data_IF_936619661143
#
_entry.id   IF_936619661143
#
_cell.length_a   1.000
_cell.length_b   1.000
_cell.length_c   1.000
_cell.angle_alpha   90.00
_cell.angle_beta   90.00
_cell.angle_gamma   90.00
#
_symmetry.space_group_name_H-M   'P 1'
#
loop_
_entity.id
_entity.type
_entity.pdbx_description
1 polymer ?
#
# COMPACT_ATOMS: atom_id res chain seq x y z
N UNK A 1 -1.26 -20.87 -3.10
CA UNK A 1 -0.93 -19.43 -3.66
C UNK A 1 0.59 -19.58 -3.91
N UNK A 2 1.52 -19.19 -4.54
CA UNK A 2 2.93 -18.43 -4.25
C UNK A 2 3.21 -17.50 -4.28
N UNK A 3 3.46 -16.61 -3.96
CA UNK A 3 3.90 -14.94 -4.05
C UNK A 3 4.74 -15.29 -5.72
N UNK A 4 4.00 -14.24 -6.35
CA UNK A 4 4.44 -14.27 -8.02
C UNK A 4 5.16 -12.71 -7.97
N UNK A 5 4.91 -11.69 -7.60
CA UNK A 5 5.38 -10.46 -7.77
C UNK A 5 6.01 -9.75 -5.94
N UNK A 6 7.32 -9.05 -5.92
CA UNK A 6 7.22 -8.29 -4.67
C UNK A 6 8.01 -7.28 -5.31
N UNK A 7 7.62 -6.21 -4.47
CA UNK A 7 8.41 -4.52 -4.91
C UNK A 7 9.73 -4.54 -3.91
N UNK A 8 10.51 -3.51 -3.66
CA UNK A 8 11.70 -3.27 -3.47
C UNK A 8 12.36 -1.60 -3.50
N UNK A 9 12.66 -1.16 -2.89
CA UNK A 9 12.77 0.42 -2.97
C UNK A 9 14.06 0.66 -3.51
N UNK A 10 15.07 -0.45 -3.41
CA UNK A 10 16.54 -0.26 -4.44
C UNK A 10 16.86 -1.67 -4.70
N UNK A 11 17.70 -1.40 -5.95
CA UNK A 11 18.24 -2.87 -6.32
C UNK A 11 19.86 -3.22 -5.19
N UNK A 12 19.93 -1.79 -4.88
CA UNK A 12 21.22 -2.02 -4.20
C UNK A 12 21.45 -2.98 -2.81
N UNK A 13 22.33 -3.46 -3.13
CA UNK A 13 22.31 -4.51 -1.68
C UNK A 13 23.90 -4.33 -0.88
N UNK A 14 23.79 -2.59 -0.71
CA UNK A 14 24.62 -1.87 0.59
C UNK A 14 24.08 -1.72 1.65
N UNK A 15 23.81 -2.11 2.78
CA UNK A 15 23.61 -1.64 3.61
C UNK A 15 22.74 -0.19 3.66
N UNK A 16 21.97 0.24 4.25
CA UNK A 16 20.78 0.89 3.82
C UNK A 16 20.95 2.42 2.35
N UNK A 17 21.74 1.59 1.62
CA UNK A 17 21.80 2.09 0.27
C UNK A 17 20.23 2.68 -0.65
N UNK A 18 19.25 1.55 -0.20
CA UNK A 18 18.12 2.16 -0.62
C UNK A 18 17.68 3.70 -0.18
N UNK A 19 18.09 4.53 0.47
CA UNK A 19 17.82 5.75 1.36
C UNK A 19 18.55 6.73 0.28
N UNK A 20 19.72 6.54 -0.55
CA UNK A 20 19.76 7.50 -1.58
C UNK A 20 18.79 7.64 -2.62
N UNK A 21 17.97 6.74 -2.94
CA UNK A 21 17.58 5.39 -4.45
C UNK A 21 15.84 6.10 -3.85
N UNK A 22 15.62 6.32 -2.76
CA UNK A 22 14.19 6.39 -2.42
C UNK A 22 13.62 7.31 -3.52
N UNK A 23 13.81 8.12 -4.59
CA UNK A 23 12.92 8.97 -5.78
C UNK A 23 12.83 7.85 -6.97
N UNK A 24 13.80 7.28 -7.63
CA UNK A 24 13.34 6.26 -8.34
C UNK A 24 14.16 5.04 -8.81
N UNK A 25 15.01 4.61 -7.68
CA UNK A 25 15.45 3.27 -7.22
C UNK A 25 14.42 2.05 -7.12
N UNK A 26 13.49 2.00 -6.88
CA UNK A 26 12.42 0.83 -6.86
C UNK A 26 11.96 0.52 -7.81
N UNK A 27 11.34 -0.98 -7.79
CA UNK A 27 11.51 -1.65 -8.76
C UNK A 27 10.16 -2.73 -7.99
N UNK A 28 9.58 -3.79 -9.01
CA UNK A 28 8.28 -5.01 -8.89
C UNK A 28 9.69 -6.10 -9.69
N UNK A 29 9.82 -7.20 -8.71
CA UNK A 29 10.29 -7.91 -9.22
C UNK A 29 9.32 -9.41 -9.76
N UNK A 30 9.71 -9.83 -10.61
CA UNK A 30 9.06 -11.43 -10.75
C UNK A 30 9.67 -12.19 -10.18
N UNK A 31 9.36 -12.93 -8.91
CA UNK A 31 9.58 -14.14 -8.60
C UNK A 31 10.04 -15.17 -8.78
N UNK A 32 9.88 -15.52 -9.66
CA UNK A 32 10.04 -16.61 -10.90
C UNK A 32 11.39 -16.95 -11.33
N UNK A 33 11.47 -15.39 -12.15
CA UNK A 33 12.06 -15.40 -12.84
C UNK A 33 13.31 -14.44 -12.43
N UNK A 34 13.10 -13.62 -11.58
CA UNK A 34 14.53 -12.91 -10.39
C UNK A 34 14.72 -11.73 -10.81
N UNK A 35 13.44 -11.17 -12.52
CA UNK A 35 13.80 -9.96 -13.16
C UNK A 35 12.62 -8.96 -12.45
N UNK A 36 13.32 -7.85 -12.62
CA UNK A 36 12.79 -6.45 -12.47
C UNK A 36 11.78 -6.05 -13.63
N UNK A 37 10.49 -6.54 -13.45
CA UNK A 37 9.50 -6.46 -14.59
C UNK A 37 8.49 -4.51 -14.10
N UNK A 38 9.20 -3.78 -13.70
CA UNK A 38 9.32 -2.37 -13.74
C UNK A 38 9.99 -1.93 -12.72
N UNK A 39 10.85 -0.56 -13.30
CA UNK A 39 11.41 0.15 -12.43
C UNK A 39 11.53 1.44 -12.44
N UNK A 40 12.24 2.68 -11.99
CA UNK A 40 12.11 4.15 -12.11
C UNK A 40 10.93 3.92 -10.84
N UNK A 41 10.19 3.57 -9.90
CA UNK A 41 9.60 3.91 -9.03
C UNK A 41 9.87 4.59 -7.58
N UNK A 42 8.94 5.38 -7.22
CA UNK A 42 9.47 5.81 -5.97
C UNK A 42 8.95 5.01 -4.43
N UNK A 43 9.65 4.17 -3.84
CA UNK A 43 9.53 3.61 -2.64
C UNK A 43 8.41 2.59 -2.95
N UNK A 44 8.31 1.62 -4.24
CA UNK A 44 6.84 1.16 -4.29
C UNK A 44 6.48 -0.01 -3.72
N UNK A 45 4.95 -0.10 -3.05
CA UNK A 45 4.67 -0.90 -1.87
C UNK A 45 3.32 -1.88 -2.45
N UNK A 46 3.25 -2.75 -1.72
CA UNK A 46 2.04 -3.14 -1.26
C UNK A 46 1.14 -4.31 -2.89
N UNK A 47 2.20 -4.36 -3.85
CA UNK A 47 2.08 -5.36 -5.38
C UNK A 47 0.73 -6.44 -4.72
N UNK A 48 0.16 -5.98 -6.07
CA UNK A 48 -1.50 -6.78 -5.56
C UNK A 48 -1.44 -7.30 -7.06
N UNK A 49 -2.01 -8.51 -7.76
CA UNK A 49 -2.90 -9.11 -8.63
C UNK A 49 -4.27 -9.30 -8.45
N UNK A 50 -5.07 -8.24 -9.08
CA UNK A 50 -6.35 -8.07 -8.92
C UNK A 50 -6.83 -7.87 -10.43
N UNK A 51 -7.79 -8.31 -10.92
CA UNK A 51 -8.74 -7.97 -11.92
C UNK A 51 -8.28 -8.02 -13.22
N UNK A 52 -7.12 -9.40 -13.31
CA UNK A 52 -6.12 -9.65 -14.48
C UNK A 52 -5.06 -8.31 -14.31
N UNK A 53 -4.79 -7.29 -13.73
CA UNK A 53 -3.60 -6.76 -13.71
C UNK A 53 -2.98 -6.83 -12.21
N UNK A 54 -1.34 -6.07 -13.23
CA UNK A 54 -0.63 -6.15 -11.68
C UNK A 54 -0.58 -4.40 -11.31
N UNK A 55 -0.93 -4.51 -9.81
CA UNK A 55 -1.42 -3.17 -9.13
C UNK A 55 -0.44 -2.57 -8.49
N UNK A 56 -0.03 -1.36 -7.92
CA UNK A 56 1.28 -1.09 -7.14
C UNK A 56 0.75 0.08 -6.23
N UNK A 57 1.51 0.62 -4.98
CA UNK A 57 1.56 1.49 -5.02
C UNK A 57 2.95 2.38 -5.29
N UNK A 58 2.89 3.66 -5.86
CA UNK A 58 4.29 4.42 -6.09
C UNK A 58 4.41 5.58 -4.83
N UNK A 59 4.54 4.57 -3.88
CA UNK A 59 4.11 5.57 -2.57
C UNK A 59 5.24 6.88 -2.37
N UNK A 60 6.27 7.17 -2.92
CA UNK A 60 7.15 8.46 -3.00
C UNK A 60 5.94 9.56 -4.23
N UNK A 61 5.67 9.21 -5.13
CA UNK A 61 4.80 9.85 -5.84
C UNK A 61 3.40 10.28 -5.44
N UNK A 62 2.52 9.53 -4.35
CA UNK A 62 1.10 9.37 -4.09
C UNK A 62 0.37 8.30 -5.10
N UNK A 63 0.74 7.72 -5.44
CA UNK A 63 0.05 7.07 -6.76
C UNK A 63 -0.02 5.42 -6.37
N UNK A 64 -1.66 5.16 -6.84
CA UNK A 64 -2.12 3.83 -7.29
C UNK A 64 -1.50 3.78 -8.75
N UNK A 65 -0.99 2.93 -8.99
CA UNK A 65 -0.53 2.60 -10.45
C UNK A 65 -0.90 1.15 -11.04
N UNK A 66 -1.70 0.69 -11.92
CA UNK A 66 -1.31 -0.59 -12.92
C UNK A 66 0.28 -0.49 -13.59
N UNK A 67 0.87 -2.23 -13.80
CA UNK A 67 1.96 -2.05 -14.38
C UNK A 67 1.48 -3.14 -15.77
N UNK A 68 2.13 -2.82 -16.60
CA UNK A 68 2.29 -4.24 -17.75
C UNK A 68 3.03 -4.92 -17.36
N UNK A 69 3.38 -6.54 -16.78
CA UNK A 69 4.71 -6.89 -16.91
C UNK A 69 4.96 -7.54 -18.01
N UNK A 70 4.39 -7.06 -19.40
CA UNK A 70 5.02 -7.47 -20.63
C UNK A 70 6.34 -6.45 -21.13
N UNK A 71 5.90 -4.77 -20.77
CA UNK A 71 6.87 -4.12 -21.23
C UNK A 71 7.25 -3.38 -19.79
N UNK A 72 6.88 -3.28 -18.85
CA UNK A 72 7.26 -2.54 -17.75
C UNK A 72 6.16 -1.38 -17.28
N UNK A 73 5.31 -0.89 -18.07
CA UNK A 73 4.83 0.12 -18.57
C UNK A 73 4.49 -0.16 -16.91
N UNK A 74 4.45 1.89 -16.60
CA UNK A 74 3.37 2.25 -15.03
C UNK A 74 2.29 2.87 -15.72
N UNK A 75 1.42 2.82 -15.62
CA UNK A 75 0.47 4.02 -15.32
C UNK A 75 -0.09 4.37 -14.14
N UNK A 76 -0.10 5.77 -13.92
CA UNK A 76 -1.10 6.16 -12.55
C UNK A 76 -2.19 6.01 -13.03
N UNK A 77 -3.11 5.51 -12.12
CA UNK A 77 -4.98 5.21 -12.11
C UNK A 77 -5.08 6.29 -10.85
N UNK A 78 -4.69 6.82 -9.93
CA UNK A 78 -5.05 7.92 -8.60
C UNK A 78 -3.82 8.21 -7.89
N UNK A 79 -4.45 9.50 -7.71
CA UNK A 79 -3.52 10.30 -7.07
C UNK A 79 -4.20 10.40 -5.62
N UNK A 80 -3.05 10.00 -4.32
CA UNK A 80 -3.33 9.25 -2.83
C UNK A 80 -2.66 10.63 -2.19
N UNK A 81 -3.03 11.70 -2.19
CA UNK A 81 -2.52 12.60 -0.75
C UNK A 81 -2.03 12.46 0.30
N UNK A 82 -1.29 11.41 0.31
CA UNK A 82 -0.56 10.82 1.78
C UNK A 82 0.29 9.89 1.29
N UNK A 83 1.49 9.09 1.72
CA UNK A 83 2.28 8.14 1.46
C UNK A 83 1.49 7.19 1.72
N UNK A 84 1.76 6.31 0.46
CA UNK A 84 0.36 4.87 0.49
C UNK A 84 1.28 3.52 0.96
N UNK A 85 0.07 3.33 1.46
CA UNK A 85 0.92 1.60 2.31
C UNK A 85 -0.48 0.91 2.23
N UNK A 86 -0.39 -0.36 1.93
CA UNK A 86 -1.22 -1.25 2.41
C UNK A 86 -2.15 -0.98 1.11
N UNK A 87 -2.42 -2.23 0.12
CA UNK A 87 -3.53 -2.18 -0.78
C UNK A 87 -4.55 -3.47 -0.68
N UNK A 88 -5.35 -3.54 -0.66
CA UNK A 88 -6.66 -4.24 -0.68
C UNK A 88 -7.74 -4.32 -1.69
N UNK A 89 -8.55 -4.89 -2.39
CA UNK A 89 -9.80 -4.89 -3.22
C UNK A 89 -10.73 -5.32 -2.93
N UNK A 90 -12.22 -4.81 -3.06
CA UNK A 90 -13.44 -5.19 -2.74
C UNK A 90 -14.48 -5.08 -3.98
N UNK A 91 -14.97 -5.48 -4.57
CA UNK A 91 -15.34 -5.77 -6.22
C UNK A 91 -14.74 -4.85 -6.79
N UNK A 92 -14.81 -3.31 -7.18
CA UNK A 92 -14.39 -2.37 -8.59
C UNK A 92 -13.93 -1.80 -7.59
N UNK A 93 -13.45 -1.70 -5.95
CA UNK A 93 -12.82 -0.80 -5.34
C UNK A 93 -11.38 -1.11 -4.86
N UNK A 94 -10.64 0.00 -5.08
CA UNK A 94 -9.21 0.00 -4.26
C UNK A 94 -9.21 0.01 -3.40
N UNK A 95 -8.92 -0.38 -2.18
CA UNK A 95 -8.58 0.46 -0.66
C UNK A 95 -7.24 0.30 -0.47
N UNK A 96 -7.08 1.64 -0.36
CA UNK A 96 -5.41 2.13 0.03
C UNK A 96 -4.84 3.03 1.33
N UNK A 97 -4.17 2.14 2.30
CA UNK A 97 -3.61 2.78 3.21
C UNK A 97 -3.07 4.07 2.93
N UNK A 98 -3.08 5.48 3.70
CA UNK A 98 -2.48 6.58 3.64
C UNK A 98 -1.72 6.62 4.91
N UNK A 99 -0.14 6.85 5.47
CA UNK A 99 0.44 7.65 6.50
C UNK A 99 1.14 8.85 6.13
N UNK A 100 0.88 9.79 6.99
CA UNK A 100 2.01 11.38 6.83
C UNK A 100 2.86 10.67 6.30
N UNK A 101 4.07 11.14 6.02
CA UNK A 101 5.40 11.20 5.19
C UNK A 101 5.58 11.63 6.72
N UNK A 102 6.38 10.99 7.09
CA UNK A 102 7.35 10.74 8.42
C UNK A 102 8.00 12.35 8.60
N UNK A 103 8.15 13.26 9.60
CA UNK A 103 9.40 14.68 9.80
C UNK A 103 10.51 13.85 9.58
N UNK A 104 10.85 12.94 9.19
CA UNK A 104 11.99 12.39 9.32
C UNK A 104 12.77 12.59 7.71
N UNK A 105 14.13 12.60 7.69
CA UNK A 105 15.34 12.44 6.46
C UNK A 105 14.78 11.60 5.42
N UNK A 106 13.90 10.40 5.71
CA UNK A 106 13.54 9.18 5.32
C UNK A 106 12.56 9.24 4.48
N UNK A 107 11.58 10.49 4.41
CA UNK A 107 10.18 10.59 3.68
C UNK A 107 10.42 12.06 3.32
N UNK A 108 10.91 12.97 3.53
CA UNK A 108 11.30 14.10 3.36
C UNK A 108 11.72 14.10 2.18
N UNK A 109 11.67 14.87 1.10
CA UNK A 109 12.28 15.36 -0.26
C UNK A 109 12.06 14.27 -1.49
N UNK A 110 10.24 13.79 -0.92
CA UNK A 110 9.56 13.54 -2.14
C UNK A 110 9.13 13.96 -3.36
N UNK A 111 8.71 13.55 -4.23
CA UNK A 111 8.01 14.04 -5.39
C UNK A 111 6.91 14.29 -5.03
N UNK A 112 6.45 13.10 -3.75
CA UNK A 112 4.73 13.76 -3.34
C UNK A 112 4.30 15.23 -2.41
N UNK A 113 5.78 15.86 -2.36
CA UNK A 113 6.21 17.03 -0.73
C UNK A 113 5.68 17.76 -2.11
N UNK A 114 6.51 18.00 -2.90
CA UNK A 114 5.98 18.44 -4.16
C UNK A 114 4.70 18.84 -4.64
N UNK A 115 4.08 17.68 -4.79
CA UNK A 115 2.34 17.32 -5.74
C UNK A 115 1.41 17.77 -4.76
N UNK A 116 2.05 17.55 -3.71
CA UNK A 116 1.16 17.92 -2.80
C UNK A 116 0.89 19.31 -2.60
N UNK A 117 2.24 19.92 -2.81
CA UNK A 117 1.80 21.75 -2.39
C UNK A 117 1.29 21.96 -3.71
N UNK A 118 1.61 21.53 -5.51
CA UNK A 118 0.74 22.06 -6.14
C UNK A 118 -0.40 21.78 -6.27
N UNK A 119 -1.01 21.16 -5.37
CA UNK A 119 -2.55 21.07 -5.52
C UNK A 119 -3.18 21.32 -3.85
N UNK A 120 -2.36 21.87 -3.26
CA UNK A 120 -3.13 22.78 -1.98
C UNK A 120 -3.22 22.06 -0.95
N UNK A 121 -2.64 20.73 -1.28
CA UNK A 121 -3.15 19.64 -0.15
C UNK A 121 -1.86 19.72 1.09
N UNK A 122 -2.87 19.21 2.17
CA UNK A 122 -2.10 18.78 3.15
C UNK A 122 -2.01 17.34 3.08
N UNK A 123 -0.90 16.53 3.87
CA UNK A 123 -0.59 15.22 3.80
C UNK A 123 -1.55 14.53 4.55
N UNK A 124 -2.32 13.37 4.36
CA UNK A 124 -3.48 12.70 4.97
C UNK A 124 -3.12 11.31 5.95
N UNK A 125 -3.23 11.09 6.61
CA UNK A 125 -3.45 9.52 7.27
C UNK A 125 -4.72 9.14 7.22
N UNK A 126 -5.16 7.72 6.96
CA UNK A 126 -5.98 7.29 6.33
C UNK A 126 -6.20 6.22 5.44
N UNK A 127 -7.45 6.20 5.10
CA UNK A 127 -8.20 4.85 4.10
C UNK A 127 -8.62 6.06 2.72
N UNK A 128 -7.85 5.59 1.89
CA UNK A 128 -9.10 6.09 0.32
C UNK A 128 -9.53 5.06 -0.34
N UNK A 129 -11.02 4.66 -0.57
CA UNK A 129 -12.05 3.70 -1.37
C UNK A 129 -11.45 4.58 -2.76
N UNK A 130 -10.91 4.37 -3.76
CA UNK A 130 -10.62 4.10 -5.12
C UNK A 130 -11.44 3.41 -5.93
N UNK A 131 -12.53 3.92 -7.03
CA UNK A 131 -12.93 3.21 -8.17
C UNK A 131 -12.47 3.18 -9.16
N UNK A 132 -11.52 1.69 -9.39
CA UNK A 132 -10.69 1.20 -10.39
C UNK A 132 -10.61 1.15 -11.86
N UNK A 133 -12.08 1.67 -11.82
CA UNK A 133 -12.30 2.09 -13.65
C UNK A 133 -12.03 2.91 -13.85
N UNK A 134 -12.34 3.97 -12.93
CA UNK A 134 -12.63 5.80 -13.45
C UNK A 134 -10.81 6.58 -12.65
N UNK A 135 -10.50 5.84 -11.60
CA UNK A 135 -9.53 5.91 -10.93
C UNK A 135 -9.51 7.24 -9.97
N UNK A 136 -11.14 7.54 -9.29
CA UNK A 136 -11.64 8.67 -8.88
C UNK A 136 -11.82 7.97 -7.05
N UNK A 137 -11.41 8.61 -6.46
CA UNK A 137 -11.43 8.43 -4.87
C UNK A 137 -13.31 8.84 -4.75
N UNK A 138 -14.06 7.54 -4.30
CA UNK A 138 -15.54 7.85 -3.95
C UNK A 138 -15.87 7.74 -2.41
N UNK A 139 -14.77 7.24 -1.93
CA UNK A 139 -15.07 7.42 0.03
C UNK A 139 -13.53 7.39 0.36
N UNK A 140 -13.75 7.86 1.44
CA UNK A 140 -12.59 8.15 2.43
C UNK A 140 -12.74 8.00 3.77
N UNK A 141 -11.82 7.91 4.89
CA UNK A 141 -11.55 7.84 6.64
C UNK A 141 -10.45 8.72 6.90
N UNK A 142 -9.92 9.27 7.29
CA UNK A 142 -9.24 10.12 8.09
C UNK A 142 -8.63 10.48 9.71
N UNK A 143 -7.72 9.74 9.81
CA UNK A 143 -7.16 9.38 11.13
C UNK A 143 -6.57 11.09 11.39
N UNK A 144 -7.55 11.76 12.40
CA UNK A 144 -6.91 13.46 12.41
C UNK A 144 -5.87 13.05 13.66
N UNK A 145 -6.08 12.25 14.45
CA UNK A 145 -5.24 12.31 15.83
C UNK A 145 -4.68 10.68 15.89
N UNK A 146 -3.82 11.05 17.13
CA UNK A 146 -3.15 9.34 17.21
C UNK A 146 -2.35 8.33 16.24
N UNK A 147 -2.77 8.25 15.21
CA UNK A 147 -2.73 7.32 13.91
C UNK A 147 -2.07 8.34 13.15
N UNK A 148 -0.48 8.37 12.44
CA UNK A 148 -0.19 8.95 11.84
C UNK A 148 0.79 7.83 11.13
N UNK A 149 0.37 6.97 10.94
CA UNK A 149 1.02 5.33 10.08
C UNK A 149 0.85 4.62 9.84
N UNK A 150 -0.15 4.10 8.57
CA UNK A 150 -0.76 2.93 8.42
C UNK A 150 0.02 1.64 7.30
N UNK A 151 0.23 0.38 8.02
CA UNK A 151 1.56 -0.50 7.22
C UNK A 151 1.36 -0.67 6.23
N UNK A 152 -0.41 -1.72 6.51
CA UNK A 152 -1.13 -2.08 5.73
C UNK A 152 -2.81 -1.94 5.53
N UNK A 153 -3.56 -2.56 4.71
CA UNK A 153 -4.93 -2.54 4.69
C UNK A 153 -5.29 -4.05 4.19
N UNK A 154 -6.33 -4.77 5.24
CA UNK A 154 -7.34 -6.13 4.33
C UNK A 154 -9.10 -5.92 4.23
N UNK A 155 -9.26 -6.44 3.32
CA UNK A 155 -10.22 -6.34 3.27
C UNK A 155 -11.33 -7.81 4.12
N UNK A 156 -12.10 -8.01 4.82
CA UNK A 156 -13.07 -9.20 5.45
C UNK A 156 -13.98 -9.29 5.19
N UNK A 157 -14.81 -9.93 4.23
CA UNK A 157 -16.13 -9.73 3.46
C UNK A 157 -16.85 -10.72 4.83
N UNK A 158 -18.31 -10.01 5.33
CA UNK A 158 -19.16 -11.28 5.81
C UNK A 158 -18.73 -10.42 7.52
N UNK A 159 -17.64 -10.19 7.95
CA UNK A 159 -16.89 -10.31 8.86
C UNK A 159 -17.47 -8.53 9.68
N UNK A 160 -18.41 -8.65 10.81
CA UNK A 160 -19.23 -7.54 11.69
C UNK A 160 -18.18 -6.92 12.50
N UNK A 161 -16.99 -7.53 13.30
CA UNK A 161 -16.79 -7.22 14.68
C UNK A 161 -15.54 -7.65 14.67
N UNK A 162 -14.35 -7.06 13.58
CA UNK A 162 -13.28 -7.83 13.56
C UNK A 162 -12.57 -7.46 14.48
N UNK A 163 -11.79 -8.34 15.43
CA UNK A 163 -10.85 -7.97 16.33
C UNK A 163 -9.24 -8.73 16.25
N UNK A 164 -8.68 -7.60 17.08
CA UNK A 164 -7.01 -7.86 16.66
C UNK A 164 -6.90 -7.88 18.14
N UNK A 165 -5.79 -8.73 18.64
CA UNK A 165 -5.31 -8.92 19.91
C UNK A 165 -4.08 -8.56 19.51
N UNK A 166 -3.66 -7.49 20.42
CA UNK A 166 -2.00 -7.44 20.17
C UNK A 166 -0.75 -8.20 20.43
N UNK A 167 0.27 -8.50 20.33
CA UNK A 167 1.10 -9.24 20.60
C UNK A 167 1.68 -9.03 21.81
N UNK A 168 1.45 -7.92 22.50
CA UNK A 168 1.72 -7.92 23.92
C UNK A 168 0.42 -7.31 24.89
N UNK A 169 0.57 -7.67 26.50
CA UNK A 169 -0.58 -7.37 27.25
C UNK A 169 -1.55 -8.31 27.69
N UNK A 170 -1.96 -8.24 29.03
CA UNK A 170 -2.70 -9.38 29.56
C UNK A 170 -3.49 -9.27 29.06
N UNK A 171 -4.82 -8.78 28.02
CA UNK A 171 -5.89 -9.17 27.17
C UNK A 171 -5.61 -10.00 26.33
N UNK A 172 -4.33 -10.86 25.92
CA UNK A 172 -3.54 -12.00 25.51
C UNK A 172 -4.22 -13.22 26.21
N UNK A 173 -4.04 -12.89 27.80
CA UNK A 173 -4.47 -14.14 28.52
C UNK A 173 -5.63 -14.41 28.57
N UNK A 174 -6.72 -13.22 28.61
CA UNK A 174 -8.05 -13.38 28.75
C UNK A 174 -8.68 -14.00 27.48
N UNK A 175 -8.11 -13.71 26.09
CA UNK A 175 -8.79 -14.07 24.74
C UNK A 175 -9.42 -15.74 25.08
N UNK A 176 -10.42 -15.62 25.41
CA UNK A 176 -10.97 -17.20 24.97
C UNK A 176 -11.80 -17.44 23.30
N UNK A 177 -11.09 -18.17 22.65
CA UNK A 177 -12.08 -18.48 21.44
C UNK A 177 -12.70 -19.79 21.74
N UNK A 178 -13.80 -19.71 21.58
CA UNK A 178 -14.80 -21.06 21.65
C UNK A 178 -15.01 -21.27 19.74
N UNK A 179 -14.44 -22.96 19.90
CA UNK A 179 -14.41 -23.01 18.30
C UNK A 179 -16.34 -23.25 17.93
N UNK A 180 -15.92 -22.40 16.74
CA UNK A 180 -17.28 -22.25 15.87
C UNK A 180 -17.45 -23.70 15.71
N UNK A 181 -18.71 -24.34 15.96
CA UNK A 181 -19.46 -25.14 15.81
C UNK A 181 -19.88 -25.50 14.37
N UNK A 182 -18.80 -26.40 13.52
CA UNK A 182 -18.79 -26.70 12.23
C UNK A 182 -20.56 -27.92 12.50
N UNK A 183 -21.41 -27.36 12.62
CA UNK A 183 -22.61 -28.41 12.50
C UNK A 183 -23.14 -27.29 11.38
N UNK A 184 -23.16 -27.98 10.33
CA UNK A 184 -24.08 -29.38 10.20
C UNK A 184 -23.54 -29.33 8.32
N UNK A 185 -24.76 -30.41 7.70
CA UNK A 185 -24.13 -31.71 7.28
C UNK A 185 -23.34 -31.67 6.05
#
# INVERSE_FOLDING_TARGET
>A
DRVAYVSTVSRSDVADGWRERRRDGGLVVDVATGDAIATGLSMPHSPRLYDGRLWVLNSGQGELCTIDPKDGTVTPVAFCPGYARGLAFIGRYAVVGLSRPRRNQTFEGLALDERLAARDAAPRCGLLVIDIDTGLTVEWLRFEHTIDELYDVAVLPGVKQAEVIGFRGDDIKRSVRIPTSTARP
#
